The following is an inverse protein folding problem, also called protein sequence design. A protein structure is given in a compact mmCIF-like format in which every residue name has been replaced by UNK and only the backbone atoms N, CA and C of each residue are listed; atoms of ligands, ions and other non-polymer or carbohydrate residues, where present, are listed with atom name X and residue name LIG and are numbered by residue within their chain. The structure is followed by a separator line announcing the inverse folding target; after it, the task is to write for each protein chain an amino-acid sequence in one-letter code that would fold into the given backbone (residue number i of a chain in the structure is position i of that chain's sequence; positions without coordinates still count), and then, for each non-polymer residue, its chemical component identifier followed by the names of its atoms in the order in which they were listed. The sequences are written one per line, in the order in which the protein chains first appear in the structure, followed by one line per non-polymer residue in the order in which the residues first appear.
data_IF_311569624375
#
_entry.id   IF_311569624375
#
_cell.length_a   1.000
_cell.length_b   1.000
_cell.length_c   1.000
_cell.angle_alpha   90.00
_cell.angle_beta   90.00
_cell.angle_gamma   90.00
#
_symmetry.space_group_name_H-M   'P 1'
#
loop_
_entity.id
_entity.type
_entity.pdbx_description
1 polymer ?
#
# COMPACT_ATOMS: atom_id res chain seq x y z
N UNK A 1 -15.95 -0.12 -16.26
CA UNK A 1 -15.54 -0.74 -14.93
C UNK A 1 -14.81 0.41 -13.91
N UNK A 2 -15.61 -0.01 -11.98
CA UNK A 2 -16.00 0.73 -11.49
C UNK A 2 -14.53 0.26 -10.52
N UNK A 3 -13.38 1.22 -10.23
CA UNK A 3 -12.19 1.15 -9.29
C UNK A 3 -12.79 0.76 -7.89
N UNK A 4 -12.36 0.07 -7.22
CA UNK A 4 -11.93 -0.79 -5.69
C UNK A 4 -10.89 0.40 -5.21
N UNK A 5 -11.16 0.89 -4.00
CA UNK A 5 -10.22 1.20 -2.95
C UNK A 5 -9.50 0.08 -1.92
N UNK A 6 -8.64 0.14 -2.05
CA UNK A 6 -7.84 -1.09 -1.27
C UNK A 6 -6.80 -0.17 0.10
N UNK A 7 -7.14 -0.27 0.98
CA UNK A 7 -5.55 -0.11 2.25
C UNK A 7 -5.04 -1.46 2.41
N UNK A 8 -3.74 -0.99 2.14
CA UNK A 8 -2.58 -2.12 2.23
C UNK A 8 -1.69 -1.56 3.41
N UNK A 9 -1.76 -2.30 4.28
CA UNK A 9 -0.63 -2.18 5.46
C UNK A 9 0.59 -3.26 5.14
N UNK A 10 1.47 -2.68 5.76
CA UNK A 10 3.01 -4.23 6.28
C UNK A 10 3.60 -3.13 6.94
N UNK A 11 4.11 -4.07 7.51
CA UNK A 11 4.98 -4.17 9.10
C UNK A 11 6.27 -3.76 8.11
N UNK A 12 7.17 -2.61 8.81
CA UNK A 12 8.43 -2.19 8.40
C UNK A 12 9.25 -3.47 9.61
N UNK A 13 10.68 -3.02 8.85
CA UNK A 13 11.97 -3.79 10.11
C UNK A 13 11.98 -2.85 11.05
N UNK A 14 12.11 -2.98 12.35
CA UNK A 14 12.58 -2.10 13.65
C UNK A 14 13.76 -1.01 13.07
N UNK A 15 13.77 -0.38 12.95
CA UNK A 15 15.05 1.22 11.99
C UNK A 15 15.04 1.00 11.00
N UNK A 16 14.31 0.58 10.10
CA UNK A 16 14.09 0.26 8.64
C UNK A 16 13.00 1.02 7.88
N UNK A 17 12.48 2.46 8.88
CA UNK A 17 11.63 3.14 8.17
C UNK A 17 12.13 3.93 7.22
N UNK A 18 13.33 4.84 7.59
CA UNK A 18 13.93 5.37 6.34
C UNK A 18 14.17 4.27 4.51
N UNK A 19 14.28 3.31 5.24
CA UNK A 19 14.65 2.11 3.85
C UNK A 19 13.48 1.86 3.53
N UNK A 20 12.34 1.88 4.24
CA UNK A 20 11.43 1.53 3.48
C UNK A 20 10.44 2.87 2.87
N UNK A 21 10.41 4.26 3.26
CA UNK A 21 10.08 5.39 2.48
C UNK A 21 10.89 5.46 1.33
N UNK A 22 11.98 5.01 1.06
CA UNK A 22 13.03 5.65 -0.05
C UNK A 22 12.96 4.29 -0.51
N UNK A 23 12.61 2.93 -0.54
CA UNK A 23 12.10 2.05 -1.40
C UNK A 23 11.03 2.25 -2.16
N UNK A 24 9.76 3.08 -1.28
CA UNK A 24 8.57 3.66 -1.60
C UNK A 24 8.84 4.15 -2.76
N UNK A 25 9.33 5.13 -2.54
CA UNK A 25 9.76 6.62 -3.94
C UNK A 25 10.74 6.08 -4.95
N UNK A 26 11.21 5.42 -4.93
CA UNK A 26 11.80 4.29 -5.61
C UNK A 26 11.38 3.72 -6.53
N UNK A 27 10.00 2.22 -6.31
CA UNK A 27 9.12 1.69 -6.70
C UNK A 27 8.10 1.74 -6.84
N UNK A 28 7.69 2.70 -5.95
CA UNK A 28 6.36 3.07 -6.39
C UNK A 28 6.01 3.67 -7.03
N UNK A 29 4.51 4.79 -6.65
CA UNK A 29 3.31 4.17 -7.09
C UNK A 29 2.83 4.34 -8.07
N UNK A 30 3.69 4.63 -9.05
CA UNK A 30 3.70 4.61 -10.24
C UNK A 30 4.15 3.62 -11.61
N UNK A 31 4.79 2.59 -10.87
CA UNK A 31 5.47 1.53 -11.38
C UNK A 31 4.58 0.31 -11.16
N UNK A 32 3.47 0.39 -11.14
CA UNK A 32 2.48 -0.85 -10.70
C UNK A 32 1.29 -0.59 -11.60
N UNK A 33 1.05 -1.14 -13.37
CA UNK A 33 0.33 -0.92 -14.14
C UNK A 33 -1.23 -1.41 -13.32
N UNK A 34 -2.13 -0.62 -13.71
CA UNK A 34 -3.77 -0.70 -12.74
C UNK A 34 -3.69 -0.90 -11.74
N UNK A 35 -2.70 0.11 -10.88
CA UNK A 35 -2.63 0.22 -9.73
C UNK A 35 -2.13 1.81 -9.29
N UNK A 36 -3.16 2.50 -8.89
CA UNK A 36 -3.47 4.07 -8.73
C UNK A 36 -3.19 4.54 -7.22
N UNK A 37 -2.27 5.20 -7.10
CA UNK A 37 -1.36 5.76 -5.57
C UNK A 37 -2.31 6.79 -5.08
N UNK A 38 -3.17 6.56 -4.13
CA UNK A 38 -4.04 7.94 -3.77
C UNK A 38 -3.28 8.23 -2.14
N UNK A 39 -2.26 7.96 -1.53
CA UNK A 39 -1.46 8.38 -0.09
C UNK A 39 -0.73 7.17 0.21
N UNK A 40 0.01 7.67 1.47
CA UNK A 40 0.69 6.62 2.05
C UNK A 40 1.46 7.39 3.60
N UNK A 41 1.19 6.46 4.56
CA UNK A 41 1.45 7.08 5.89
C UNK A 41 2.38 5.76 6.50
N UNK A 42 3.09 6.72 7.41
CA UNK A 42 3.74 5.31 8.39
C UNK A 42 3.41 5.86 9.67
N UNK A 43 3.49 4.76 10.47
CA UNK A 43 2.57 4.81 11.87
C UNK A 43 3.98 5.95 12.34
N UNK A 44 3.43 6.45 13.58
CA UNK A 44 4.54 7.69 14.15
C UNK A 44 5.14 7.14 14.82
N UNK A 45 4.23 6.15 16.12
CA UNK A 45 4.64 5.52 16.50
C UNK A 45 4.71 3.88 16.75
N UNK A 46 4.71 3.41 15.74
CA UNK A 46 4.68 2.42 15.29
C UNK A 46 5.64 1.75 14.10
N UNK A 47 5.64 0.50 13.76
CA UNK A 47 6.54 -0.19 12.34
C UNK A 47 5.61 -0.74 11.51
N UNK A 48 4.45 0.32 11.09
CA UNK A 48 3.57 -0.05 10.38
C UNK A 48 3.38 1.35 9.00
N UNK A 49 3.41 0.09 7.58
CA UNK A 49 2.95 1.30 6.59
C UNK A 49 1.69 1.07 5.86
N UNK A 50 0.91 2.58 5.85
CA UNK A 50 -0.49 2.12 4.87
C UNK A 50 -0.33 3.16 4.05
N UNK A 51 -0.64 2.20 2.71
CA UNK A 51 -1.11 2.80 1.46
C UNK A 51 -2.51 2.57 0.63
N UNK A 52 -2.81 3.89 0.79
CA UNK A 52 -4.12 3.84 -0.22
C UNK A 52 -4.14 3.60 -1.71
N UNK A 53 -4.84 2.75 -2.09
CA UNK A 53 -4.57 2.71 -3.94
C UNK A 53 -6.08 2.01 -4.79
N UNK A 54 -6.16 2.89 -5.30
CA UNK A 54 -7.16 2.25 -5.78
C UNK A 54 -6.86 1.16 -7.65
N UNK A 55 -7.58 0.32 -7.78
CA UNK A 55 -7.56 -1.12 -8.89
C UNK A 55 -8.94 -1.40 -9.16
N UNK A 56 -8.84 -1.82 -10.75
CA UNK A 56 -9.92 -2.93 -11.08
C UNK A 56 -9.91 -4.45 -10.21
N UNK A 57 -8.64 -4.59 -10.33
CA UNK A 57 -8.43 -5.50 -9.94
C UNK A 57 -7.35 -6.01 -8.40
N UNK A 58 -7.92 -6.94 -7.74
CA UNK A 58 -7.19 -6.85 -6.20
C UNK A 58 -6.37 -7.70 -6.18
N UNK A 59 -6.03 -8.25 -7.21
CA UNK A 59 -5.01 -9.47 -7.60
C UNK A 59 -3.43 -8.50 -7.63
N UNK A 60 -3.71 -7.48 -9.00
CA UNK A 60 -3.01 -6.17 -9.26
C UNK A 60 -2.73 -5.54 -7.99
N UNK A 61 -3.71 -5.23 -6.72
CA UNK A 61 -2.90 -4.65 -5.68
C UNK A 61 -1.85 -5.66 -4.70
N UNK A 62 -2.53 -6.81 -4.70
CA UNK A 62 -1.90 -7.57 -3.89
C UNK A 62 -0.13 -7.84 -4.31
N UNK A 63 -0.34 -8.14 -5.57
CA UNK A 63 1.47 -8.16 -6.57
C UNK A 63 1.99 -6.87 -6.41
N UNK A 64 1.50 -5.62 -6.03
CA UNK A 64 2.16 -4.21 -6.03
C UNK A 64 2.78 -4.24 -4.50
N UNK A 65 1.48 -4.94 -3.71
CA UNK A 65 2.27 -4.38 -2.14
C UNK A 65 3.18 -5.64 -1.68
N UNK A 66 3.41 -6.72 -2.25
CA UNK A 66 4.00 -7.38 -2.03
C UNK A 66 5.37 -7.19 -2.52
N UNK A 67 5.59 -6.09 -3.94
CA UNK A 67 6.90 -5.85 -4.26
C UNK A 67 7.05 -4.09 -3.40
N UNK A 68 6.38 -3.99 -2.72
CA UNK A 68 6.64 -3.04 -1.42
C UNK A 68 7.02 -3.44 -0.06
N UNK A 69 6.58 -5.02 0.29
CA UNK A 69 6.71 -5.04 1.51
C UNK A 69 8.16 -5.44 1.59
N UNK A 70 8.94 -5.25 2.70
CA UNK A 70 10.18 -5.93 3.15
C UNK A 70 9.90 -7.00 3.38
N UNK A 71 9.58 -7.65 3.82
CA UNK A 71 9.04 -8.81 4.61
C UNK A 71 8.32 -9.73 3.47
N UNK A 72 7.44 -9.47 2.41
CA UNK A 72 6.59 -10.03 1.68
C UNK A 72 5.28 -10.31 2.46
N UNK A 73 5.25 -9.67 3.63
CA UNK A 73 3.71 -10.16 4.51
C UNK A 73 3.15 -8.66 4.85
N UNK A 74 1.69 -8.63 4.16
CA UNK A 74 0.96 -7.17 4.27
C UNK A 74 -0.30 -7.74 4.71
N UNK A 75 -1.02 -7.18 5.24
CA UNK A 75 -2.35 -6.78 4.87
C UNK A 75 -3.46 -6.19 4.05
N UNK A 76 -4.15 -6.90 3.53
CA UNK A 76 -5.25 -5.97 2.22
C UNK A 76 -6.53 -5.69 2.93
N UNK A 77 -6.94 -4.35 2.60
CA UNK A 77 -8.48 -4.35 3.29
C UNK A 77 -9.07 -3.48 2.03
N UNK A 78 -10.14 -4.30 1.41
CA UNK A 78 -10.96 -3.13 0.88
C UNK A 78 -11.98 -1.81 1.50
N UNK A 79 -11.82 -1.06 1.33
CA UNK A 79 -12.36 -0.36 1.99
C UNK A 79 -13.28 0.89 0.85
N UNK A 80 -14.68 1.55 1.93
CA UNK A 80 -15.07 2.51 0.72
C UNK A 80 -15.32 3.43 1.57
N UNK A 81 -16.07 5.03 0.87
CA UNK A 81 -15.83 6.27 1.78
C UNK A 81 -17.13 6.22 3.12
N UNK A 82 -16.56 6.21 4.01
CA UNK A 82 -17.61 6.17 5.17
C UNK A 82 -19.24 6.55 4.63
N UNK A 83 -19.06 7.69 4.14
CA UNK A 83 -20.21 8.62 3.68
C UNK A 83 -21.44 7.78 2.70
N UNK A 84 -20.68 6.27 1.94
CA UNK A 84 -20.93 5.52 1.41
C UNK A 84 -22.19 4.60 1.82
N UNK A 85 -21.63 4.50 2.99
CA UNK A 85 -22.21 3.31 3.81
C UNK A 85 -23.46 3.47 4.15
#
# INVERSE_FOLDING_TARGET
MRQMKFMVEFTVQPGGKNKAVEAFEQRGPNRNPGVTYRGAWIGAHSDVAYVLVESFDEALVASAAKSWSQTGNFRLTQVIDAEQF
#
